data_IF_787712648876
#
_entry.id   IF_787712648876
#
_cell.length_a   1.000
_cell.length_b   1.000
_cell.length_c   1.000
_cell.angle_alpha   90.00
_cell.angle_beta   90.00
_cell.angle_gamma   90.00
#
_symmetry.space_group_name_H-M   'P 1'
#
loop_
_entity.id
_entity.type
_entity.pdbx_description
1 polymer ?
#
# COMPACT_ATOMS: atom_id res chain seq x y z
N UNK A 1 35.23 11.25 11.71
CA UNK A 1 34.88 9.75 10.73
C UNK A 1 33.80 9.43 11.18
N UNK A 2 32.68 10.25 10.30
CA UNK A 2 31.27 9.52 9.99
C UNK A 2 31.37 8.28 9.36
N UNK A 3 31.35 7.02 10.25
CA UNK A 3 31.12 5.53 9.76
C UNK A 3 30.18 5.50 9.06
N UNK A 4 30.38 5.10 7.66
CA UNK A 4 29.17 5.03 7.03
C UNK A 4 28.01 4.08 7.52
N UNK A 5 27.02 4.54 8.62
CA UNK A 5 25.80 3.78 9.02
C UNK A 5 25.51 3.02 7.76
N UNK A 6 24.99 1.80 7.68
CA UNK A 6 24.22 0.84 7.07
C UNK A 6 22.89 0.79 6.26
N UNK A 7 22.51 2.11 7.22
CA UNK A 7 20.84 2.95 6.99
C UNK A 7 21.20 4.32 6.83
N UNK A 8 22.61 4.41 6.00
CA UNK A 8 21.68 6.19 6.25
C UNK A 8 21.10 6.31 4.77
N UNK A 9 21.08 5.61 3.77
CA UNK A 9 20.27 5.76 2.74
C UNK A 9 18.43 5.36 3.10
N UNK A 10 18.26 4.52 4.06
CA UNK A 10 16.89 3.96 4.37
C UNK A 10 16.02 5.03 5.31
N UNK A 11 15.20 5.01 4.88
CA UNK A 11 14.05 6.08 5.43
C UNK A 11 12.74 4.95 6.37
N UNK A 12 12.50 5.63 7.79
CA UNK A 12 11.05 5.31 8.22
C UNK A 12 10.46 6.06 8.25
N UNK A 13 9.23 6.18 7.50
CA UNK A 13 8.14 6.63 8.38
C UNK A 13 6.64 6.87 9.02
N UNK A 14 6.39 6.63 10.24
CA UNK A 14 5.44 6.38 10.75
C UNK A 14 4.31 7.29 10.30
N UNK A 15 3.22 6.33 9.83
CA UNK A 15 1.99 7.20 9.47
C UNK A 15 0.89 6.06 9.98
N UNK A 16 0.71 5.46 11.20
CA UNK A 16 0.03 4.67 12.45
C UNK A 16 0.64 4.48 14.02
N UNK A 17 -0.47 5.08 14.83
CA UNK A 17 0.27 4.93 16.10
C UNK A 17 -0.80 4.56 16.59
N UNK A 18 -0.99 3.65 16.97
CA UNK A 18 -2.41 2.99 18.20
C UNK A 18 -2.71 3.41 18.96
N UNK A 19 -1.60 4.22 19.98
CA UNK A 19 -2.12 5.39 21.06
C UNK A 19 -2.64 6.53 20.72
N UNK A 20 -2.54 7.26 19.26
CA UNK A 20 -2.72 8.59 18.72
C UNK A 20 -4.19 8.15 17.77
N UNK A 21 -4.07 7.14 17.35
CA UNK A 21 -4.96 6.69 16.46
C UNK A 21 -5.69 5.92 16.70
N UNK A 22 -6.13 5.31 17.91
CA UNK A 22 -6.96 4.66 18.73
C UNK A 22 -8.18 4.53 18.20
N UNK A 23 -9.22 6.15 17.44
CA UNK A 23 -10.23 6.36 17.36
C UNK A 23 -10.32 6.00 15.26
N UNK A 24 -9.19 5.43 14.85
CA UNK A 24 -9.03 5.64 13.41
C UNK A 24 -10.35 4.91 13.00
N UNK A 25 -11.17 4.60 11.99
CA UNK A 25 -12.00 4.44 11.50
C UNK A 25 -11.59 3.25 10.69
N UNK A 26 -10.45 2.75 10.42
CA UNK A 26 -10.27 1.22 9.87
C UNK A 26 -9.77 0.40 10.95
N UNK A 27 -9.85 0.74 12.03
CA UNK A 27 -8.69 -0.14 13.15
C UNK A 27 -9.50 -1.06 13.03
N UNK A 28 -10.61 -1.80 13.04
CA UNK A 28 -10.42 -3.35 12.93
C UNK A 28 -10.03 -4.04 11.53
N UNK A 29 -10.17 -3.56 10.50
CA UNK A 29 -9.79 -3.90 9.50
C UNK A 29 -8.15 -3.60 9.04
N UNK A 30 -7.49 -2.96 9.94
CA UNK A 30 -6.05 -2.90 10.47
C UNK A 30 -5.35 -3.78 11.16
N UNK A 31 -6.36 -4.32 12.70
CA UNK A 31 -6.31 -5.11 13.87
C UNK A 31 -6.59 -6.51 13.03
N UNK A 32 -7.34 -6.66 12.20
CA UNK A 32 -7.16 -7.94 11.28
C UNK A 32 -6.68 -8.69 10.22
N UNK A 33 -6.10 -7.51 9.11
CA UNK A 33 -5.38 -7.70 8.35
C UNK A 33 -3.87 -7.68 9.23
N UNK A 34 -3.77 -7.56 10.08
CA UNK A 34 -2.16 -7.46 10.88
C UNK A 34 -2.27 -8.92 11.99
N UNK A 35 -3.54 -9.18 12.22
CA UNK A 35 -3.61 -10.64 12.68
C UNK A 35 -3.05 -11.83 11.17
N UNK A 36 -4.20 -11.67 10.41
CA UNK A 36 -3.86 -13.18 8.87
C UNK A 36 -2.12 -13.23 9.22
N UNK A 37 -1.50 -11.80 8.91
CA UNK A 37 -0.14 -11.81 8.66
C UNK A 37 0.78 -12.47 9.48
N UNK A 38 0.68 -11.94 11.10
CA UNK A 38 1.01 -13.00 12.28
C UNK A 38 0.97 -14.40 11.99
N UNK A 39 -0.60 -14.61 12.33
CA UNK A 39 -1.22 -16.02 11.87
C UNK A 39 -0.45 -16.62 10.61
N UNK A 40 -0.08 -16.29 9.57
CA UNK A 40 0.40 -16.87 8.55
C UNK A 40 1.79 -17.43 8.85
N UNK A 41 2.39 -16.33 9.67
CA UNK A 41 4.30 -16.39 9.92
C UNK A 41 4.00 -17.59 10.87
N UNK A 42 3.54 -17.33 12.16
CA UNK A 42 3.72 -18.21 13.35
C UNK A 42 2.71 -19.50 13.12
N UNK A 43 2.15 -19.84 12.44
CA UNK A 43 1.97 -20.94 11.73
C UNK A 43 2.75 -21.76 10.99
N UNK A 44 3.79 -20.75 9.80
CA UNK A 44 4.75 -21.31 9.74
C UNK A 44 5.70 -22.15 10.50
N UNK A 45 6.24 -21.31 11.64
CA UNK A 45 7.10 -21.61 12.23
C UNK A 45 7.01 -23.41 12.88
N UNK A 46 8.08 -23.20 12.80
CA UNK A 46 8.48 -25.00 13.65
C UNK A 46 8.16 -25.04 15.11
N UNK A 47 7.83 -26.40 15.87
CA UNK A 47 7.63 -26.11 17.23
C UNK A 47 8.37 -25.43 18.29
N UNK A 48 9.60 -25.39 18.02
CA UNK A 48 10.71 -24.57 18.97
C UNK A 48 10.39 -23.05 19.03
N UNK A 49 9.32 -22.22 18.09
CA UNK A 49 8.64 -21.01 18.28
C UNK A 49 7.78 -21.30 19.19
N UNK A 50 7.79 -20.25 20.34
CA UNK A 50 6.76 -20.37 21.13
C UNK A 50 5.15 -19.33 20.67
N UNK A 51 4.25 -20.01 20.40
CA UNK A 51 3.12 -20.07 19.25
C UNK A 51 1.78 -19.09 20.55
N UNK A 52 1.98 -17.88 20.27
CA UNK A 52 1.16 -16.94 21.34
C UNK A 52 0.15 -16.25 20.17
N UNK A 53 -1.11 -16.29 20.37
CA UNK A 53 -1.74 -15.53 19.81
C UNK A 53 -1.91 -13.98 19.31
N UNK A 54 -2.16 -13.64 18.61
CA UNK A 54 -1.92 -11.91 18.21
C UNK A 54 -2.68 -11.47 18.72
N UNK A 55 -2.39 -10.06 19.79
CA UNK A 55 -3.52 -9.08 20.35
C UNK A 55 -3.65 -8.25 19.52
N UNK A 56 -2.44 -7.27 18.88
CA UNK A 56 -2.97 -6.17 18.27
C UNK A 56 -1.49 -5.41 17.37
N UNK A 57 -1.79 -4.57 16.65
CA UNK A 57 -0.97 -3.57 16.19
C UNK A 57 -0.61 -2.45 17.08
N UNK A 58 0.81 -2.56 17.41
CA UNK A 58 1.05 -1.36 17.62
C UNK A 58 1.37 -0.21 16.81
N UNK A 59 2.28 -0.64 15.97
CA UNK A 59 2.84 0.66 14.78
C UNK A 59 2.61 0.44 13.27
N UNK A 60 2.62 1.51 12.49
CA UNK A 60 2.71 0.64 11.13
C UNK A 60 3.98 1.65 10.57
N UNK A 61 5.13 1.26 10.13
CA UNK A 61 5.70 2.75 9.08
C UNK A 61 6.08 2.12 7.78
N UNK A 62 6.11 2.92 7.01
CA UNK A 62 6.30 2.84 5.33
C UNK A 62 8.15 2.67 5.55
N UNK A 63 8.66 2.07 4.82
CA UNK A 63 10.12 1.50 4.77
C UNK A 63 10.56 1.90 3.37
N UNK A 64 11.63 2.62 3.36
CA UNK A 64 12.35 2.13 1.94
C UNK A 64 13.76 2.24 2.20
N UNK A 65 14.69 1.52 1.63
CA UNK A 65 15.93 1.03 1.42
C UNK A 65 16.82 2.06 1.29
N UNK A 66 16.46 2.45 -0.13
CA UNK A 66 16.92 3.45 -0.58
C UNK A 66 16.51 4.49 -1.77
N UNK A 67 16.25 5.85 -1.64
CA UNK A 67 15.40 6.67 -2.44
C UNK A 67 14.71 5.94 -3.83
N UNK A 68 15.38 5.19 -4.46
CA UNK A 68 14.54 4.99 -5.71
C UNK A 68 13.93 3.30 -5.25
N UNK A 69 14.04 2.82 -4.04
CA UNK A 69 13.32 1.36 -3.62
C UNK A 69 11.97 1.89 -3.48
N UNK A 70 11.03 0.34 -4.04
CA UNK A 70 9.78 0.07 -3.74
C UNK A 70 9.71 0.21 -2.28
N UNK A 71 8.48 0.97 -1.67
CA UNK A 71 7.71 1.22 -0.44
C UNK A 71 7.49 -0.11 0.12
N UNK A 72 7.95 -0.58 1.23
CA UNK A 72 7.57 -1.42 1.77
C UNK A 72 7.25 -1.38 3.51
N UNK A 73 6.79 -2.12 4.06
CA UNK A 73 5.68 -1.82 5.38
C UNK A 73 6.20 -2.76 6.59
N UNK A 74 6.45 -1.80 7.32
CA UNK A 74 6.88 -2.40 8.50
C UNK A 74 5.69 -2.34 9.81
N UNK A 75 5.18 -3.07 10.32
CA UNK A 75 4.05 -3.64 11.02
C UNK A 75 4.57 -3.63 12.35
N UNK A 76 4.36 -3.30 13.46
CA UNK A 76 4.78 -4.00 14.54
C UNK A 76 3.35 -3.77 15.59
N UNK A 77 3.91 -5.26 16.01
CA UNK A 77 2.99 -5.99 16.93
C UNK A 77 2.70 -6.55 18.16
N UNK A 78 2.04 -6.88 18.98
CA UNK A 78 1.81 -7.32 19.97
C UNK A 78 1.65 -8.54 20.10
N UNK A 79 1.78 -9.75 20.53
CA UNK A 79 1.06 -10.86 21.01
C UNK A 79 0.45 -11.32 22.70
N UNK A 80 -0.65 -12.02 22.96
CA UNK A 80 -0.76 -12.16 23.94
C UNK A 80 0.12 -12.41 24.94
N UNK A 81 1.50 -13.01 24.97
CA UNK A 81 2.32 -13.25 25.77
C UNK A 81 3.32 -11.67 25.99
N UNK A 82 2.71 -11.00 25.77
CA UNK A 82 3.79 -9.20 25.83
C UNK A 82 4.63 -9.45 24.78
N UNK A 83 4.55 -10.32 23.57
CA UNK A 83 5.83 -10.48 22.65
C UNK A 83 6.09 -9.58 22.09
N UNK A 84 7.21 -8.38 21.33
CA UNK A 84 6.96 -7.35 19.76
C UNK A 84 7.38 -8.30 19.02
N UNK A 85 6.96 -8.39 18.04
CA UNK A 85 7.83 -8.28 16.24
C UNK A 85 7.21 -7.24 15.56
N UNK A 86 7.75 -7.14 14.68
CA UNK A 86 7.84 -6.22 13.75
C UNK A 86 7.52 -7.40 12.31
N UNK A 87 7.16 -7.00 11.64
CA UNK A 87 7.00 -7.74 10.58
C UNK A 87 7.25 -6.71 9.50
N UNK A 88 8.25 -7.52 8.32
CA UNK A 88 8.26 -6.89 6.67
C UNK A 88 7.40 -7.28 6.17
N UNK A 89 6.86 -6.12 5.08
CA UNK A 89 5.42 -6.36 4.52
C UNK A 89 5.63 -5.73 3.26
N UNK A 90 5.50 -6.51 2.11
CA UNK A 90 5.55 -5.83 0.65
C UNK A 90 3.96 -5.86 0.05
N UNK A 91 3.86 -4.72 -0.37
CA UNK A 91 1.95 -4.89 -0.70
C UNK A 91 2.35 -5.54 -2.43
N UNK A 92 1.27 -6.23 -2.45
CA UNK A 92 1.59 -6.66 -4.36
C UNK A 92 0.12 -5.61 -5.27
N UNK A 93 1.06 -5.41 -6.23
CA UNK A 93 -0.02 -4.71 -7.09
C UNK A 93 0.15 -5.50 -8.28
N UNK A 94 -1.11 -6.41 -9.20
CA UNK A 94 -1.10 -6.75 -10.27
C UNK A 94 -1.52 -6.16 -10.97
N UNK A 95 -0.72 -5.54 -11.91
CA UNK A 95 -0.86 -4.49 -13.26
C UNK A 95 0.09 -5.30 -14.25
N UNK A 96 -1.09 -5.06 -15.37
CA UNK A 96 -0.41 -5.22 -16.89
C UNK A 96 -0.42 -3.94 -17.42
N UNK A 97 0.32 -3.53 -18.15
CA UNK A 97 0.49 -2.64 -19.30
C UNK A 97 0.76 -3.66 -20.72
N UNK A 98 -0.12 -3.45 -21.94
CA UNK A 98 -0.06 -3.83 -22.89
C UNK A 98 1.25 -3.82 -23.87
N UNK A 99 1.52 -4.44 -24.76
CA UNK A 99 2.66 -3.69 -25.57
C UNK A 99 2.20 -2.84 -26.69
N UNK A 100 3.07 -1.43 -27.41
CA UNK A 100 2.51 -0.77 -27.86
C UNK A 100 1.83 0.07 -27.44
N UNK A 101 1.58 0.46 -26.09
CA UNK A 101 0.85 1.30 -25.60
C UNK A 101 1.12 2.42 -25.82
N UNK A 102 0.73 3.40 -26.88
CA UNK A 102 1.31 5.20 -27.49
C UNK A 102 -0.51 5.29 -27.33
N UNK A 103 -0.92 6.49 -26.82
CA UNK A 103 -1.91 7.20 -27.55
C UNK A 103 -1.55 8.69 -27.35
N UNK A 104 -1.33 8.74 -29.16
CA UNK A 104 -0.54 10.07 -29.91
C UNK A 104 0.85 9.92 -29.13
N UNK A 105 1.46 11.11 -28.60
CA UNK A 105 2.91 11.03 -28.40
C UNK A 105 3.29 10.69 -26.98
N UNK A 106 1.92 9.83 -26.40
CA UNK A 106 2.19 9.28 -24.51
C UNK A 106 2.40 7.95 -24.67
N UNK A 107 3.53 7.70 -23.87
CA UNK A 107 3.96 6.19 -23.70
C UNK A 107 3.27 6.18 -22.19
N UNK A 108 2.43 5.00 -21.57
CA UNK A 108 2.47 4.85 -20.71
C UNK A 108 3.17 3.79 -20.06
N UNK A 109 4.23 4.35 -18.58
CA UNK A 109 5.28 4.00 -18.08
C UNK A 109 4.74 3.54 -16.89
N UNK A 110 3.94 3.63 -15.97
CA UNK A 110 3.44 3.35 -15.19
C UNK A 110 2.31 3.06 -14.88
N UNK A 111 1.90 2.33 -13.43
CA UNK A 111 0.14 2.27 -13.01
C UNK A 111 0.39 1.76 -11.17
N UNK A 112 -0.21 2.86 -10.72
CA UNK A 112 0.10 2.57 -9.09
C UNK A 112 -1.86 2.83 -8.65
N UNK A 113 -1.97 1.85 -7.77
CA UNK A 113 -3.37 1.74 -7.08
C UNK A 113 -2.91 2.29 -5.45
N UNK A 114 -3.83 3.39 -5.02
CA UNK A 114 -3.74 3.84 -3.64
C UNK A 114 -4.93 4.26 -3.03
N UNK A 115 -4.55 4.99 -1.66
CA UNK A 115 -5.98 5.14 -1.22
C UNK A 115 -5.52 6.21 -0.72
N UNK A 116 -6.16 7.79 -0.29
CA UNK A 116 -5.42 9.29 0.47
C UNK A 116 -4.68 9.30 -0.36
N UNK A 117 -5.02 9.85 -1.65
CA UNK A 117 -4.39 10.73 -2.33
C UNK A 117 -4.00 12.16 -2.04
N UNK A 118 -2.66 12.55 -1.89
CA UNK A 118 -2.04 13.78 -2.05
C UNK A 118 -2.39 14.62 -3.69
N UNK A 119 -3.12 15.42 -3.74
CA UNK A 119 -2.99 15.59 -5.18
C UNK A 119 -1.98 17.20 -5.24
N UNK A 120 -1.48 17.43 -4.18
CA UNK A 120 -0.66 18.63 -4.36
C UNK A 120 0.55 17.52 -4.70
N UNK A 121 0.89 16.57 -4.59
CA UNK A 121 2.36 15.93 -4.27
C UNK A 121 2.22 14.53 -5.51
N UNK A 122 0.83 14.34 -5.81
CA UNK A 122 0.36 13.25 -6.41
C UNK A 122 1.22 11.85 -5.52
N UNK A 123 1.30 11.92 -4.52
CA UNK A 123 1.13 10.32 -3.75
C UNK A 123 0.38 9.90 -2.75
N UNK A 124 0.38 8.65 -2.51
CA UNK A 124 -0.81 8.24 -1.67
C UNK A 124 -0.24 8.28 -0.31
N UNK A 125 -0.83 9.06 0.81
CA UNK A 125 -0.41 9.17 2.21
C UNK A 125 -1.11 8.00 3.17
N UNK A 126 -1.62 7.01 2.49
CA UNK A 126 -2.13 5.77 2.78
C UNK A 126 -0.88 4.47 2.00
N UNK A 127 0.09 4.16 2.97
CA UNK A 127 0.54 3.10 2.24
C UNK A 127 0.40 1.83 2.37
N UNK A 128 -0.32 1.29 3.05
CA UNK A 128 -1.21 0.28 3.39
C UNK A 128 -1.85 -0.07 1.61
N UNK A 129 -2.95 0.86 1.42
CA UNK A 129 -3.72 0.72 0.67
C UNK A 129 -5.03 -0.24 0.84
N UNK A 130 -5.10 -0.61 2.46
CA UNK A 130 -6.30 -1.15 2.70
C UNK A 130 -7.71 -0.25 2.64
N UNK A 131 -8.06 -0.57 1.68
CA UNK A 131 -9.58 0.08 0.51
C UNK A 131 -10.82 -1.06 0.70
N UNK A 132 -11.49 -0.51 2.46
CA UNK A 132 -12.89 -1.23 2.36
C UNK A 132 -13.78 -0.94 1.16
N UNK A 133 -15.32 -1.07 1.16
CA UNK A 133 -16.11 -0.96 0.67
C UNK A 133 -16.99 0.82 0.97
N UNK A 134 -16.91 1.63 1.54
CA UNK A 134 -16.85 2.62 1.87
C UNK A 134 -16.03 3.48 1.29
N UNK A 135 -14.40 3.32 1.11
CA UNK A 135 -13.67 3.83 0.57
C UNK A 135 -13.77 4.40 -0.99
N UNK A 136 -12.60 5.11 -1.04
CA UNK A 136 -12.44 5.86 -2.87
C UNK A 136 -11.31 5.41 -2.97
N UNK A 137 -11.15 4.70 -4.11
CA UNK A 137 -10.04 3.87 -4.94
C UNK A 137 -10.01 4.48 -6.18
N UNK A 138 -8.61 4.95 -5.77
CA UNK A 138 -7.35 6.12 -6.57
C UNK A 138 -6.61 5.06 -7.67
N UNK A 139 -6.85 5.85 -8.92
CA UNK A 139 -5.47 4.66 -9.70
C UNK A 139 -4.47 6.35 -10.20
N UNK A 140 -3.12 6.31 -10.04
CA UNK A 140 -2.53 7.15 -11.41
C UNK A 140 -1.71 6.31 -12.13
N UNK A 141 -2.36 6.63 -13.53
CA UNK A 141 -1.44 6.30 -14.85
C UNK A 141 -0.35 7.31 -15.13
N UNK A 142 1.18 7.10 -15.18
CA UNK A 142 2.35 8.33 -15.26
C UNK A 142 2.67 7.61 -16.67
N UNK A 143 2.54 8.84 -17.19
CA UNK A 143 2.84 8.87 -18.69
C UNK A 143 4.35 9.81 -19.33
N UNK A 144 5.00 9.25 -20.14
CA UNK A 144 5.79 9.93 -20.78
C UNK A 144 5.74 10.17 -21.95
N UNK A 145 5.75 11.13 -22.40
CA UNK A 145 5.78 12.33 -23.81
C UNK A 145 6.99 12.02 -24.59
N UNK A 146 7.40 11.74 -25.64
CA UNK A 146 8.33 11.87 -26.57
C UNK A 146 9.18 13.25 -27.17
N UNK A 147 7.86 14.44 -27.16
CA UNK A 147 7.85 15.13 -27.67
C UNK A 147 9.14 16.27 -26.93
N UNK A 148 10.13 17.05 -27.94
CA UNK A 148 10.76 18.66 -27.63
C UNK A 148 9.83 19.24 -26.69
N UNK A 149 9.76 20.10 -25.53
CA UNK A 149 9.40 20.67 -24.78
C UNK A 149 8.55 21.89 -25.53
N UNK A 150 9.35 22.25 -27.33
CA UNK A 150 9.11 23.32 -27.99
C UNK A 150 7.19 23.49 -28.45
N UNK A 151 7.39 21.52 -28.95
CA UNK A 151 6.41 21.13 -29.90
C UNK A 151 5.06 20.71 -28.73
N UNK A 152 4.92 20.82 -27.62
CA UNK A 152 3.86 20.99 -26.83
C UNK A 152 3.00 21.92 -27.12
N UNK A 153 1.77 21.65 -27.00
CA UNK A 153 0.22 22.07 -26.83
C UNK A 153 0.79 22.45 -25.41
N UNK A 154 0.90 23.77 -24.40
CA UNK A 154 1.17 24.51 -23.50
C UNK A 154 0.64 23.58 -22.06
N UNK A 155 -0.50 22.77 -22.11
CA UNK A 155 -1.24 22.58 -20.81
C UNK A 155 -2.04 21.50 -20.70
N UNK A 156 -1.02 20.26 -21.53
CA UNK A 156 -1.74 18.98 -20.63
C UNK A 156 -0.09 17.88 -21.17
N UNK A 157 -0.01 17.29 -19.80
CA UNK A 157 1.12 16.00 -19.38
C UNK A 157 0.35 14.95 -19.57
N UNK A 158 -0.65 13.89 -20.56
CA UNK A 158 -1.32 12.94 -21.08
C UNK A 158 -2.42 13.08 -21.65
N UNK A 159 -2.52 11.99 -22.24
CA UNK A 159 -3.37 11.85 -23.34
C UNK A 159 -5.16 11.57 -22.80
N UNK A 160 -6.44 12.06 -23.54
CA UNK A 160 -7.56 11.45 -23.48
C UNK A 160 -7.50 10.02 -23.27
N UNK A 161 -8.16 9.52 -22.33
CA UNK A 161 -8.63 8.09 -22.50
C UNK A 161 -9.75 7.89 -21.44
N UNK A 162 -10.22 6.62 -21.58
CA UNK A 162 -11.11 6.10 -20.82
C UNK A 162 -10.88 5.27 -19.81
N UNK A 163 -11.72 4.96 -18.30
CA UNK A 163 -11.27 3.91 -17.71
C UNK A 163 -12.50 3.51 -17.00
N UNK A 164 -12.86 1.88 -17.17
CA UNK A 164 -13.93 0.62 -17.35
C UNK A 164 -13.68 0.05 -15.84
N UNK A 165 -14.43 0.15 -14.73
CA UNK A 165 -14.45 -0.27 -13.68
C UNK A 165 -14.87 -1.57 -13.72
N UNK A 166 -14.29 -2.46 -12.85
CA UNK A 166 -15.09 -4.22 -12.87
C UNK A 166 -15.55 -4.61 -11.50
N UNK A 167 -16.61 -5.17 -11.10
CA UNK A 167 -16.83 -5.13 -9.58
C UNK A 167 -16.28 -6.95 -9.81
N UNK A 168 -15.85 -7.50 -8.51
CA UNK A 168 -15.32 -9.00 -8.25
C UNK A 168 -15.97 -9.84 -9.30
N UNK A 169 -17.23 -9.58 -9.39
CA UNK A 169 -17.88 -10.12 -10.19
C UNK A 169 -17.68 -10.29 -11.74
N UNK A 170 -17.21 -9.35 -12.07
CA UNK A 170 -16.81 -9.19 -13.79
C UNK A 170 -17.51 -8.16 -14.53
N UNK A 171 -18.85 -7.58 -13.56
CA UNK A 171 -19.20 -7.03 -13.97
C UNK A 171 -18.66 -5.65 -14.11
N UNK A 172 -18.91 -4.70 -15.25
CA UNK A 172 -18.84 -3.28 -15.83
C UNK A 172 -19.90 -2.61 -14.80
N UNK A 173 -19.27 -1.84 -13.42
CA UNK A 173 -20.21 -1.08 -12.96
C UNK A 173 -20.05 1.02 -12.93
N UNK A 174 -18.58 1.65 -14.00
CA UNK A 174 -18.79 2.43 -14.77
C UNK A 174 -17.68 2.47 -15.28
N UNK A 175 -18.02 3.37 -16.42
CA UNK A 175 -17.23 3.91 -17.77
C UNK A 175 -16.84 5.82 -17.15
N UNK A 176 -15.69 5.76 -17.12
CA UNK A 176 -15.41 6.83 -16.52
C UNK A 176 -14.48 7.96 -17.93
N UNK A 177 -14.36 8.97 -18.56
CA UNK A 177 -13.24 10.00 -18.75
C UNK A 177 -12.35 10.07 -18.06
N UNK A 178 -11.10 10.14 -18.51
CA UNK A 178 -10.12 10.59 -17.66
C UNK A 178 -9.64 11.63 -18.50
N UNK A 179 -10.11 12.89 -18.42
CA UNK A 179 -8.94 14.57 -18.75
C UNK A 179 -7.82 14.73 -18.42
N UNK A 180 -7.16 14.65 -19.44
CA UNK A 180 -5.90 15.31 -19.15
C UNK A 180 -5.99 16.85 -18.16
N UNK A 181 -4.78 16.64 -17.22
CA UNK A 181 -4.37 18.27 -16.43
C UNK A 181 -2.82 18.20 -16.68
N UNK A 182 -2.79 19.28 -16.05
CA UNK A 182 -1.35 19.76 -15.93
C UNK A 182 -0.80 19.45 -14.52
N UNK A 183 -0.38 17.57 -15.16
CA UNK A 183 0.63 16.97 -13.69
C UNK A 183 2.06 17.02 -13.58
N UNK A 184 2.44 17.91 -12.60
CA UNK A 184 4.07 17.83 -11.97
C UNK A 184 5.17 16.60 -12.51
N UNK A 185 3.92 15.25 -12.30
CA UNK A 185 4.69 13.85 -12.68
C UNK A 185 4.21 13.63 -13.94
N UNK A 186 3.59 14.03 -14.93
CA UNK A 186 2.85 13.14 -16.31
C UNK A 186 1.81 12.23 -15.73
N UNK A 187 1.09 12.92 -14.77
CA UNK A 187 0.47 11.47 -14.28
C UNK A 187 -0.90 11.98 -14.48
N UNK A 188 -2.09 11.23 -14.42
CA UNK A 188 -3.44 11.02 -14.63
C UNK A 188 -4.13 10.09 -13.77
N UNK A 189 -5.01 10.84 -13.35
CA UNK A 189 -5.82 10.31 -11.68
C UNK A 189 -7.32 9.82 -12.31
N UNK A 190 -7.59 8.64 -11.44
CA UNK A 190 -8.48 8.02 -11.89
C UNK A 190 -9.45 7.68 -10.36
N UNK A 191 -10.61 8.36 -10.12
CA UNK A 191 -11.00 8.15 -8.47
C UNK A 191 -12.26 7.23 -8.66
N UNK A 192 -12.60 6.20 -7.90
CA UNK A 192 -13.88 5.22 -7.49
C UNK A 192 -14.29 5.62 -6.35
N UNK A 193 -15.13 6.14 -5.69
CA UNK A 193 -16.01 6.07 -4.78
C UNK A 193 -17.13 5.26 -4.50
N UNK A 194 -16.47 3.94 -3.32
CA UNK A 194 -17.45 3.03 -3.84
C UNK A 194 -18.55 3.35 -3.33
N UNK A 195 -18.67 4.34 -2.41
CA UNK A 195 -20.00 4.69 -1.62
C UNK A 195 -21.15 5.58 -2.50
N UNK A 196 -20.55 5.81 -3.74
CA UNK A 196 -21.52 6.61 -4.45
C UNK A 196 -22.06 5.32 -5.33
N UNK A 197 -21.57 3.99 -5.47
CA UNK A 197 -22.18 3.00 -5.75
C UNK A 197 -22.89 2.14 -5.00
N UNK A 198 -23.09 2.46 -3.63
CA UNK A 198 -23.92 1.75 -2.99
C UNK A 198 -25.49 2.00 -3.33
N UNK A 199 -26.30 2.89 -3.67
CA UNK A 199 -27.61 2.84 -4.45
C UNK A 199 -27.78 1.42 -5.71
N UNK A 200 -26.80 0.95 -5.89
CA UNK A 200 -27.00 -0.15 -6.65
C UNK A 200 -26.10 -1.19 -5.71
N UNK A 201 -26.76 -1.79 -4.45
CA UNK A 201 -25.91 -3.30 -3.80
C UNK A 201 -25.67 -4.11 -4.35
N UNK A 202 -25.88 -4.68 -5.13
CA UNK A 202 -25.20 -5.45 -6.31
C UNK A 202 -23.71 -4.93 -7.04
N UNK A 203 -23.39 -4.14 -6.96
CA UNK A 203 -22.48 -3.68 -7.73
C UNK A 203 -20.95 -3.51 -6.50
N UNK A 204 -21.42 -3.29 -5.43
CA UNK A 204 -20.53 -2.79 -4.59
C UNK A 204 -20.44 -4.74 -3.56
N UNK A 205 -19.14 -4.69 -3.84
CA UNK A 205 -18.96 -6.01 -2.85
C UNK A 205 -17.13 -6.25 -2.53
N UNK A 206 -17.08 -6.79 -0.84
CA UNK A 206 -15.42 -7.01 -1.10
C UNK A 206 -15.00 -8.03 -2.32
N UNK A 207 -13.98 -7.85 -2.40
CA UNK A 207 -13.33 -8.94 -3.25
C UNK A 207 -12.10 -8.40 -4.08
N UNK A 208 -11.65 -8.56 -5.69
CA UNK A 208 -10.87 -8.30 -6.06
C UNK A 208 -11.45 -7.21 -7.56
N UNK A 209 -11.26 -6.29 -6.97
CA UNK A 209 -11.46 -4.89 -8.37
C UNK A 209 -10.48 -4.99 -9.35
N UNK A 210 -11.21 -4.58 -10.42
CA UNK A 210 -10.21 -4.17 -12.01
C UNK A 210 -10.65 -3.12 -12.15
N UNK A 211 -9.81 -2.78 -12.86
CA UNK A 211 -10.02 -1.42 -14.00
C UNK A 211 -8.97 -1.18 -15.00
N UNK A 212 -9.70 -1.40 -15.96
CA UNK A 212 -8.99 -0.97 -17.30
C UNK A 212 -8.67 0.26 -17.89
N UNK A 213 -7.30 0.59 -18.07
CA UNK A 213 -7.42 1.86 -18.98
C UNK A 213 -7.77 1.21 -20.41
N UNK A 214 -8.90 2.54 -21.12
CA UNK A 214 -8.75 2.25 -22.76
C UNK A 214 -8.74 3.57 -23.50
N UNK A 215 -7.86 3.48 -24.81
CA UNK A 215 -8.18 4.32 -25.69
C UNK A 215 -9.02 4.32 -26.45
N UNK A 216 -9.82 5.32 -26.66
CA UNK A 216 -10.93 5.16 -27.90
C UNK A 216 -9.86 5.74 -29.48
N UNK A 217 -10.13 4.75 -30.42
CA UNK A 217 -9.97 5.05 -31.84
C UNK A 217 -10.65 4.73 -32.83
N UNK A 218 -10.15 5.54 -33.99
CA UNK A 218 -11.15 4.82 -35.39
C UNK A 218 -11.22 3.77 -35.29
N UNK A 219 -10.66 2.72 -35.44
CA UNK A 219 -10.50 1.42 -34.84
C UNK A 219 -11.25 0.90 -34.26
N UNK A 220 -11.94 1.34 -32.85
CA UNK A 220 -12.30 0.93 -31.95
C UNK A 220 -11.67 1.31 -30.62
N UNK A 221 -12.55 0.69 -29.68
CA UNK A 221 -11.42 0.66 -28.50
C UNK A 221 -10.07 -0.69 -28.03
N UNK A 222 -9.31 0.38 -27.47
CA UNK A 222 -7.95 -0.23 -27.26
C UNK A 222 -7.53 -0.72 -25.92
N UNK A 223 -7.48 -1.64 -25.32
CA UNK A 223 -6.99 -1.84 -23.74
C UNK A 223 -5.47 -1.85 -23.80
N UNK A 224 -5.42 -0.36 -23.02
CA UNK A 224 -3.87 0.14 -23.00
C UNK A 224 -3.09 -0.81 -21.59
N UNK A 225 -3.80 -0.92 -20.80
CA UNK A 225 -3.48 -1.41 -19.52
C UNK A 225 -4.73 -1.84 -18.03
N UNK A 226 -4.48 -2.90 -17.25
CA UNK A 226 -5.20 -3.73 -16.74
C UNK A 226 -4.67 -3.45 -15.34
N UNK A 227 -5.23 -3.03 -13.93
CA UNK A 227 -5.00 -3.19 -12.42
C UNK A 227 -5.93 -3.78 -11.95
N UNK A 228 -5.87 -4.27 -11.36
CA UNK A 228 -6.12 -5.38 -9.87
C UNK A 228 -5.87 -4.77 -8.79
N UNK A 229 -6.92 -5.25 -7.84
CA UNK A 229 -6.79 -4.31 -6.15
C UNK A 229 -7.66 -4.57 -5.63
N UNK A 230 -7.55 -5.10 -4.17
CA UNK A 230 -8.80 -5.91 -3.28
C UNK A 230 -9.55 -4.40 -2.21
N UNK A 231 -10.68 -4.50 -2.60
CA UNK A 231 -11.71 -4.32 -1.63
C UNK A 231 -12.17 -4.88 -0.03
N UNK A 232 -11.95 -4.38 0.61
CA UNK A 232 -12.09 -5.76 2.15
C UNK A 232 -13.67 -5.24 2.40
N UNK A 233 -14.06 -6.35 3.26
CA UNK A 233 -15.42 -5.71 4.19
C UNK A 233 -15.34 -4.54 4.81
N UNK A 234 -16.49 -3.90 4.96
CA UNK A 234 -16.09 -2.86 5.82
C UNK A 234 -16.56 -3.53 7.25
N UNK A 235 -15.41 -2.96 8.01
CA UNK A 235 -15.41 -4.29 9.42
C UNK A 235 -15.22 -2.47 10.65
N UNK A 236 -16.74 -2.26 11.16
CA UNK A 236 -17.33 -1.40 11.87
C UNK A 236 -17.54 -2.09 13.37
N UNK A 237 -18.01 -3.33 12.82
CA UNK A 237 -18.55 -3.90 13.89
C UNK A 237 -17.67 -5.71 14.22
N UNK A 238 -17.77 -6.37 15.06
CA UNK A 238 -17.43 -7.95 15.06
C UNK A 238 -18.21 -8.58 13.45
N UNK A 239 -16.53 -9.28 13.38
CA UNK A 239 -17.02 -9.64 11.99
C UNK A 239 -17.82 -11.21 11.71
N UNK A 240 -18.69 -10.79 11.08
CA UNK A 240 -19.44 -12.01 10.83
C UNK A 240 -18.22 -13.52 10.41
N UNK A 241 -18.57 -14.62 10.41
CA UNK A 241 -17.58 -15.94 10.27
C UNK A 241 -17.72 -15.41 8.38
N UNK A 242 -18.58 -15.45 8.21
CA UNK A 242 -18.56 -14.56 6.47
C UNK A 242 -17.31 -13.92 5.89
N UNK A 243 -17.61 -12.98 6.24
CA UNK A 243 -16.20 -11.45 6.09
C UNK A 243 -14.59 -11.99 6.63
N UNK A 244 -14.80 -12.78 7.48
CA UNK A 244 -13.28 -13.20 7.48
C UNK A 244 -12.33 -14.36 6.74
N UNK A 245 -13.31 -15.05 5.98
CA UNK A 245 -13.75 -16.03 4.75
C UNK A 245 -13.29 -15.52 3.74
N UNK A 246 -13.70 -14.22 3.28
CA UNK A 246 -13.15 -12.62 2.56
C UNK A 246 -12.08 -12.28 2.96
N UNK A 247 -11.77 -11.80 3.66
CA UNK A 247 -10.67 -11.22 4.20
C UNK A 247 -9.20 -12.05 4.39
N UNK A 248 -9.25 -13.19 4.74
CA UNK A 248 -7.99 -14.04 5.00
C UNK A 248 -7.93 -14.13 3.26
N UNK A 249 -8.07 -14.27 2.32
CA UNK A 249 -7.53 -14.72 0.75
C UNK A 249 -7.00 -13.72 0.48
N UNK A 250 -8.03 -12.29 0.99
CA UNK A 250 -7.38 -10.82 -0.53
C UNK A 250 -6.17 -10.25 0.63
N UNK A 251 -6.45 -10.53 2.00
CA UNK A 251 -4.77 -10.05 2.36
C UNK A 251 -3.35 -11.17 1.95
N UNK A 252 -3.83 -11.95 1.82
CA UNK A 252 -2.81 -13.14 1.48
C UNK A 252 -2.58 -12.81 -0.61
N UNK A 253 -3.54 -12.70 -1.01
CA UNK A 253 -3.39 -12.12 -2.54
C UNK A 253 -2.73 -10.89 -2.60
N UNK A 254 -2.90 -9.82 -1.83
CA UNK A 254 -2.41 -8.21 -1.68
C UNK A 254 -1.45 -7.88 -1.12
N UNK A 255 -0.81 -9.06 -0.21
CA UNK A 255 0.37 -8.58 0.68
C UNK A 255 1.40 -10.09 0.75
N UNK A 256 2.30 -9.54 1.13
CA UNK A 256 3.79 -10.74 1.38
C UNK A 256 4.30 -10.26 2.83
N UNK A 257 4.35 -11.14 3.24
CA UNK A 257 5.23 -11.43 4.17
C UNK A 257 6.63 -11.93 4.24
N UNK A 258 7.93 -10.77 4.00
CA UNK A 258 9.14 -10.85 3.80
C UNK A 258 9.92 -11.39 4.90
N UNK A 259 9.87 -10.68 5.76
CA UNK A 259 10.63 -11.21 6.85
C UNK A 259 10.24 -10.58 8.35
N UNK A 260 10.86 -10.97 9.30
CA UNK A 260 9.93 -10.75 10.78
C UNK A 260 11.35 -10.74 11.64
N UNK A 261 11.26 -10.12 13.00
CA UNK A 261 12.40 -9.72 13.73
C UNK A 261 11.34 -9.81 15.27
N UNK A 262 12.21 -10.00 16.21
CA UNK A 262 11.73 -9.40 17.64
C UNK A 262 12.07 -8.62 18.41
N UNK A 263 11.64 -7.75 19.03
CA UNK A 263 12.11 -6.91 19.84
C UNK A 263 12.68 -7.56 21.09
N UNK A 264 11.54 -8.65 21.40
CA UNK A 264 12.06 -9.06 22.96
C UNK A 264 13.27 -10.76 23.14
N UNK A 265 14.32 -10.41 23.24
CA UNK A 265 15.03 -11.75 23.58
C UNK A 265 15.21 -12.97 24.25
N UNK A 266 13.58 -13.56 24.34
CA UNK A 266 13.39 -14.57 24.75
C UNK A 266 12.91 -15.64 23.82
N UNK A 267 12.85 -15.06 22.63
CA UNK A 267 12.81 -16.33 21.70
C UNK A 267 14.39 -16.43 21.39
N UNK A 268 15.02 -17.54 21.34
CA UNK A 268 16.45 -17.67 20.65
C UNK A 268 16.78 -17.90 19.20
N UNK A 269 15.31 -18.26 18.32
CA UNK A 269 15.33 -18.35 17.18
C UNK A 269 14.85 -17.43 16.45
N UNK A 270 14.45 -16.19 16.80
CA UNK A 270 13.83 -15.06 16.31
C UNK A 270 15.37 -13.86 16.08
N UNK A 271 15.96 -13.25 14.97
CA UNK A 271 16.22 -12.02 15.04
C UNK A 271 15.91 -11.05 15.89
N UNK A 272 17.01 -10.39 16.63
CA UNK A 272 16.88 -9.38 17.33
C UNK A 272 16.88 -8.01 16.47
N UNK A 273 15.68 -7.47 16.36
CA UNK A 273 15.38 -6.53 15.47
C UNK A 273 16.55 -5.26 15.66
N UNK A 274 16.80 -4.80 17.16
CA UNK A 274 17.75 -3.70 17.50
C UNK A 274 19.28 -4.08 16.44
N UNK A 275 19.36 -4.96 16.59
CA UNK A 275 21.13 -5.65 16.60
C UNK A 275 20.93 -6.34 15.57
N UNK A 276 20.72 -6.53 14.71
CA UNK A 276 20.64 -8.12 13.66
C UNK A 276 19.67 -7.49 12.33
N UNK A 277 18.74 -6.67 11.93
CA UNK A 277 17.76 -6.44 10.81
C UNK A 277 17.75 -4.92 11.09
N UNK A 278 18.51 -4.84 9.50
CA UNK A 278 18.87 -3.13 8.69
C UNK A 278 17.67 -2.39 8.65
N UNK A 279 16.36 -3.35 8.39
CA UNK A 279 15.01 -2.43 8.16
C UNK A 279 14.11 -2.72 9.13
N UNK A 280 14.68 -2.74 10.46
CA UNK A 280 14.11 -2.39 11.47
C UNK A 280 13.82 -1.61 11.80
N UNK A 281 12.53 -0.92 12.53
CA UNK A 281 12.42 0.98 12.84
C UNK A 281 13.06 1.13 14.31
N UNK A 282 13.74 0.13 15.18
CA UNK A 282 14.54 -0.15 16.24
C UNK A 282 15.78 -0.19 15.67
N UNK A 283 16.58 -0.35 14.74
CA UNK A 283 17.69 -0.73 14.70
C UNK A 283 18.50 0.70 14.32
N UNK A 284 19.10 1.30 15.28
CA UNK A 284 19.91 2.27 14.75
C UNK A 284 20.43 3.44 13.73
N UNK A 285 19.57 4.53 14.17
CA UNK A 285 19.79 5.23 12.67
C UNK A 285 20.40 6.65 12.97
N UNK A 286 21.71 6.65 13.18
CA UNK A 286 22.38 7.62 13.68
C UNK A 286 22.33 9.53 12.81
N UNK A 287 21.92 8.96 11.69
CA UNK A 287 21.29 10.75 10.63
C UNK A 287 19.99 11.35 11.43
N UNK A 288 18.91 10.18 12.57
CA UNK A 288 18.06 11.08 13.21
C UNK A 288 18.11 11.12 14.57
N UNK A 289 19.00 9.96 15.11
CA UNK A 289 19.19 10.24 16.50
C UNK A 289 19.84 11.67 16.88
N UNK A 290 18.96 12.35 17.66
CA UNK A 290 19.72 13.17 18.45
C UNK A 290 20.04 12.77 20.14
N UNK A 291 21.85 12.84 19.90
CA UNK A 291 22.49 12.81 21.18
C UNK A 291 22.57 13.68 22.03
N UNK A 292 21.30 13.96 23.33
CA UNK A 292 21.69 14.65 24.15
C UNK A 292 22.98 14.92 24.85
N UNK A 293 24.01 15.57 24.46
CA UNK A 293 25.38 16.16 25.44
C UNK A 293 25.09 15.98 26.52
N UNK A 294 25.29 15.06 27.74
CA UNK A 294 25.77 14.93 29.36
C UNK A 294 26.38 16.43 29.27
N UNK A 295 25.61 17.28 29.36
CA UNK A 295 26.51 18.03 30.75
C UNK A 295 26.71 18.06 32.44
N UNK A 296 27.17 17.00 32.66
CA UNK A 296 27.68 17.23 34.07
C UNK A 296 27.71 18.71 34.44
N UNK A 297 26.10 18.67 35.21
CA UNK A 297 26.29 19.78 36.39
C UNK A 297 27.22 19.48 37.81
N UNK A 298 28.13 19.55 37.79
CA UNK A 298 28.85 19.53 39.32
C UNK A 298 28.31 20.36 40.18
#
# INVERSE_FOLDING_TARGET
>A
MVSSSPVFNSTWLNFYDREIDSIHPKKMLIEHWSNILFDEWISSQSSKVHKCPFEKPLEIHAYKEFSTAPIQLILTIEDRCGNIYELLVERKQDVKIFEGVQVKDYHLISVEFGVSLDLKEEIFRDYTGLLDTSGTATIIWHWYNNKTPLDQKPNTTSPHVNIHWFNPRGRMVRNDPINPYDSINYAQLANLNLEDLQQFKEDVSPGIWKANLVSESEEGQKLLAEITFSVFPDLTEILPYSEERVTNPLVKRSYKLLDVCTRTFLQSHIRVCETSVLWSTVYPDAKSDFIVDNRRFI
#
